data_IF_501440913744
#
_entry.id   IF_501440913744
#
_cell.length_a   1.000
_cell.length_b   1.000
_cell.length_c   1.000
_cell.angle_alpha   90.00
_cell.angle_beta   90.00
_cell.angle_gamma   90.00
#
_symmetry.space_group_name_H-M   'P 1'
#
loop_
_entity.id
_entity.type
_entity.pdbx_description
1 polymer ?
#
# COMPACT_ATOMS: atom_id res chain seq x y z
N UNK A 1 3.00 3.10 1.97
CA UNK A 1 2.49 3.33 0.95
C UNK A 1 3.15 4.79 0.20
N UNK A 2 3.09 5.94 0.64
CA UNK A 2 3.36 7.29 0.69
C UNK A 2 5.32 6.87 -0.04
N UNK A 3 5.80 6.65 1.05
CA UNK A 3 7.25 6.65 1.03
C UNK A 3 7.65 5.81 0.02
N UNK A 4 7.06 4.51 -0.60
CA UNK A 4 7.31 3.69 -1.80
C UNK A 4 6.99 4.36 -2.99
N UNK A 5 5.80 5.21 -3.08
CA UNK A 5 5.37 6.26 -3.89
C UNK A 5 6.55 7.03 -4.14
N UNK A 6 6.86 7.78 -3.25
CA UNK A 6 8.19 8.61 -3.55
C UNK A 6 9.54 8.28 -3.86
N UNK A 7 9.72 6.70 -3.61
CA UNK A 7 10.97 5.85 -4.25
C UNK A 7 10.80 5.67 -5.57
N UNK A 8 9.26 5.31 -5.75
CA UNK A 8 9.34 4.84 -7.08
C UNK A 8 9.03 6.09 -7.97
N UNK A 9 8.83 7.12 -7.85
CA UNK A 9 8.80 8.21 -8.57
C UNK A 9 10.39 8.60 -8.76
N UNK A 10 11.51 8.14 -7.95
CA UNK A 10 12.72 8.66 -8.29
C UNK A 10 12.72 10.36 -7.47
N UNK A 11 11.62 10.23 -6.22
CA UNK A 11 11.89 12.00 -5.51
C UNK A 11 12.88 12.02 -4.26
N UNK A 12 13.19 13.19 -3.89
CA UNK A 12 14.46 13.43 -3.43
C UNK A 12 13.86 15.04 -2.33
N UNK A 13 14.14 14.47 -1.09
CA UNK A 13 13.52 15.37 0.06
C UNK A 13 12.25 15.98 0.12
N UNK A 14 11.33 14.90 0.20
CA UNK A 14 9.98 14.97 -0.10
C UNK A 14 9.61 15.13 1.50
N UNK A 15 8.97 16.38 1.71
CA UNK A 15 8.07 16.78 3.14
C UNK A 15 6.63 16.48 3.20
N UNK A 16 6.46 15.43 4.01
CA UNK A 16 5.63 14.61 4.60
C UNK A 16 4.35 15.78 5.58
N UNK A 17 3.89 16.35 5.44
CA UNK A 17 2.62 16.98 5.71
C UNK A 17 1.45 16.55 6.53
N UNK A 18 1.06 16.37 7.36
CA UNK A 18 0.40 15.22 8.46
C UNK A 18 -1.05 16.24 8.80
N UNK A 19 -1.71 16.10 8.89
CA UNK A 19 -3.27 16.87 9.49
C UNK A 19 -3.04 16.41 11.20
N UNK A 20 -2.61 15.01 11.37
CA UNK A 20 -2.71 14.16 12.70
C UNK A 20 -4.22 13.94 12.55
N UNK A 21 -4.17 13.24 14.01
CA UNK A 21 -5.15 12.02 14.23
C UNK A 21 -4.93 10.82 13.68
N UNK A 22 -5.80 9.76 14.07
CA UNK A 22 -5.69 8.38 13.88
C UNK A 22 -6.27 7.79 12.55
N UNK A 23 -7.12 8.97 11.93
CA UNK A 23 -7.83 7.70 10.72
C UNK A 23 -7.97 9.28 9.73
N UNK A 24 -8.29 9.23 8.41
CA UNK A 24 -8.49 10.14 7.01
C UNK A 24 -9.61 10.78 7.24
N UNK A 25 -10.98 9.86 7.52
CA UNK A 25 -12.14 10.84 7.67
C UNK A 25 -12.97 10.04 8.43
N UNK A 26 -14.55 10.58 8.73
CA UNK A 26 -15.59 9.86 9.34
C UNK A 26 -15.94 8.84 9.24
N UNK A 27 -15.57 7.49 9.90
CA UNK A 27 -16.07 6.26 8.97
C UNK A 27 -14.32 5.47 8.68
N UNK A 28 -13.58 6.40 8.39
CA UNK A 28 -12.69 5.37 7.96
C UNK A 28 -11.68 4.23 9.67
N UNK A 29 -11.45 3.54 8.95
CA UNK A 29 -11.15 2.29 10.06
C UNK A 29 -9.54 2.27 9.95
N UNK A 30 -8.52 2.64 11.00
CA UNK A 30 -7.10 2.57 11.18
C UNK A 30 -6.65 1.46 10.52
N UNK A 31 -7.20 0.18 10.70
CA UNK A 31 -6.15 -1.14 10.53
C UNK A 31 -7.58 -1.81 9.98
N UNK A 32 -7.59 -2.43 8.52
CA UNK A 32 -8.16 -3.53 7.86
C UNK A 32 -7.35 -4.43 7.69
N UNK A 33 -7.76 -5.88 8.40
CA UNK A 33 -6.39 -6.82 7.67
C UNK A 33 -7.99 -7.94 8.00
N UNK A 34 -7.88 -8.82 6.87
CA UNK A 34 -8.60 -9.98 6.38
C UNK A 34 -7.92 -11.44 6.98
N UNK A 35 -8.99 -12.02 7.66
CA UNK A 35 -8.47 -13.68 7.43
C UNK A 35 -8.65 -14.26 6.00
N UNK A 36 -7.18 -14.69 5.98
CA UNK A 36 -7.61 -15.41 4.53
C UNK A 36 -7.15 -16.87 4.70
N UNK A 37 -7.57 -17.60 5.41
CA UNK A 37 -7.36 -19.17 5.85
C UNK A 37 -7.87 -20.19 5.11
N UNK A 38 -10.06 -19.26 5.28
CA UNK A 38 -10.14 -20.03 3.71
C UNK A 38 -10.47 -19.88 2.74
N UNK A 39 -9.64 -19.06 2.29
CA UNK A 39 -8.90 -18.43 1.18
C UNK A 39 -7.77 -19.90 0.57
N UNK A 40 -6.92 -19.79 1.90
CA UNK A 40 -5.88 -20.79 1.54
C UNK A 40 -6.40 -22.23 1.57
N UNK A 41 -6.97 -22.26 2.05
CA UNK A 41 -7.68 -24.36 2.33
C UNK A 41 -8.21 -24.25 0.93
N UNK A 42 -8.33 -23.60 -0.42
CA UNK A 42 -8.46 -22.98 -1.97
C UNK A 42 -7.60 -23.52 -2.77
N UNK A 43 -6.28 -23.95 -2.08
CA UNK A 43 -5.03 -23.67 -2.68
C UNK A 43 -4.39 -22.12 -3.17
N UNK A 44 -5.10 -21.61 -2.83
CA UNK A 44 -4.68 -19.78 -3.43
C UNK A 44 -3.81 -19.12 -2.31
N UNK A 45 -2.45 -18.53 -2.91
CA UNK A 45 -1.99 -17.98 -1.89
C UNK A 45 -1.32 -16.57 -2.26
N UNK A 46 -1.63 -15.34 -1.49
CA UNK A 46 -0.52 -14.19 -1.70
C UNK A 46 0.58 -14.31 -2.72
N UNK A 47 0.51 -13.80 -4.12
CA UNK A 47 2.18 -14.24 -4.94
C UNK A 47 3.14 -13.46 -4.06
N UNK A 48 2.48 -11.24 -3.56
CA UNK A 48 3.48 -10.42 -3.03
C UNK A 48 2.62 -9.92 -2.43
N UNK A 49 3.71 -9.35 -0.90
CA UNK A 49 3.43 -8.78 0.05
C UNK A 49 2.76 -7.37 0.01
N UNK A 50 2.53 -6.81 0.73
CA UNK A 50 1.75 -5.24 0.61
C UNK A 50 2.55 -4.45 0.31
N UNK A 51 3.59 -4.28 0.39
CA UNK A 51 5.02 -3.46 0.09
C UNK A 51 5.35 -3.82 -1.23
N UNK A 52 5.10 -4.96 -1.57
CA UNK A 52 5.43 -5.29 -3.06
C UNK A 52 4.09 -4.71 -3.83
N UNK A 53 3.02 -5.28 -3.67
CA UNK A 53 2.01 -4.52 -4.35
C UNK A 53 2.24 -3.41 -4.24
N UNK A 54 2.03 -2.31 -3.73
CA UNK A 54 1.69 -1.38 -3.67
C UNK A 54 3.03 -0.68 -4.53
N UNK A 55 4.55 -1.05 -4.53
CA UNK A 55 5.58 -1.03 -5.59
C UNK A 55 5.33 -1.44 -7.06
N UNK A 56 4.79 -2.77 -7.22
CA UNK A 56 4.43 -2.69 -8.82
C UNK A 56 3.18 -2.02 -9.17
N UNK A 57 1.83 -1.39 -8.27
CA UNK A 57 1.04 -0.52 -8.89
C UNK A 57 1.39 0.60 -8.76
N UNK A 58 2.67 1.55 -8.18
CA UNK A 58 3.12 2.94 -8.13
C UNK A 58 4.14 2.75 -9.42
N UNK A 59 4.87 1.54 -9.96
CA UNK A 59 5.40 1.34 -10.96
C UNK A 59 4.74 1.54 -12.17
N UNK A 60 3.54 0.80 -12.17
CA UNK A 60 2.77 0.68 -13.58
C UNK A 60 2.00 2.09 -13.61
N UNK A 61 1.62 2.54 -12.30
CA UNK A 61 0.89 4.28 -12.71
C UNK A 61 2.21 5.30 -13.40
N UNK A 62 3.32 5.14 -13.32
CA UNK A 62 4.42 5.78 -13.77
C UNK A 62 5.14 5.37 -15.15
N UNK A 63 4.79 4.47 -15.78
CA UNK A 63 5.06 3.55 -16.88
C UNK A 63 6.21 2.87 -17.00
N UNK A 64 6.84 2.30 -16.10
CA UNK A 64 8.45 2.36 -15.42
C UNK A 64 8.12 0.48 -15.91
N UNK A 65 7.03 -0.01 -16.20
CA UNK A 65 7.10 -1.80 -16.63
C UNK A 65 5.23 -1.75 -17.12
#
# INVERSE_FOLDING_TARGET
VAEIVCEEMGLQNVKFNYSGGARGWRGDAPYVHFNIEKVKQLGWSPKHTSDEAVRIAAGRLIGKE
#
